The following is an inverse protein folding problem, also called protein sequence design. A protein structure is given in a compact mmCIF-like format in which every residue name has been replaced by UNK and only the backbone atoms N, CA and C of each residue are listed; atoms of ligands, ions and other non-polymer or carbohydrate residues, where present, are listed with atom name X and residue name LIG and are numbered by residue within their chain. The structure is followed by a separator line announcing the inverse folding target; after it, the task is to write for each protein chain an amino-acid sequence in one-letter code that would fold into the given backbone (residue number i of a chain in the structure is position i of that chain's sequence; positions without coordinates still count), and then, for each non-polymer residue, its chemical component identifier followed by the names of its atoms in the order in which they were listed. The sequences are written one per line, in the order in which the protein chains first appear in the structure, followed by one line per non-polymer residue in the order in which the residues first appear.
data_IF_710468867034
#
_entry.id   IF_710468867034
#
_cell.length_a   1.000
_cell.length_b   1.000
_cell.length_c   1.000
_cell.angle_alpha   90.00
_cell.angle_beta   90.00
_cell.angle_gamma   90.00
#
_symmetry.space_group_name_H-M   'P 1'
#
loop_
_entity.id
_entity.type
_entity.pdbx_description
1 polymer ?
#
# COMPACT_ATOMS: atom_id res chain seq x y z
N UNK A 1 12.83 -5.29 18.95
CA UNK A 1 13.14 -5.21 17.13
C UNK A 1 13.05 -6.79 16.86
N UNK A 2 11.42 -6.82 15.84
CA UNK A 2 11.37 -8.41 15.33
C UNK A 2 12.83 -8.78 14.03
N UNK A 3 13.15 -10.06 14.35
CA UNK A 3 14.21 -10.52 13.39
C UNK A 3 14.24 -10.58 12.12
N UNK A 4 13.32 -9.80 11.61
CA UNK A 4 13.37 -9.33 10.29
C UNK A 4 14.85 -8.59 10.19
N UNK A 5 15.94 -9.43 9.78
CA UNK A 5 17.16 -8.80 9.49
C UNK A 5 16.77 -7.60 8.29
N UNK A 6 17.52 -6.38 8.06
CA UNK A 6 17.32 -5.91 6.70
C UNK A 6 17.32 -6.16 5.83
N UNK A 7 16.56 -7.22 5.33
CA UNK A 7 16.26 -8.02 4.48
C UNK A 7 15.12 -7.87 3.33
N UNK A 8 14.59 -7.41 2.28
CA UNK A 8 14.01 -7.16 1.61
C UNK A 8 13.83 -8.30 -0.24
N UNK A 9 13.02 -8.96 -0.58
CA UNK A 9 13.20 -9.56 -1.54
C UNK A 9 14.51 -9.96 -1.70
N UNK A 10 15.00 -10.62 -0.80
CA UNK A 10 16.53 -11.63 -0.92
C UNK A 10 17.81 -10.26 -0.64
N UNK A 11 17.38 -9.16 -1.03
CA UNK A 11 18.33 -8.17 -0.74
C UNK A 11 18.99 -7.62 0.83
N UNK A 12 20.02 -7.68 0.99
CA UNK A 12 20.59 -7.22 2.42
C UNK A 12 20.72 -5.91 2.59
N UNK A 13 20.24 -4.73 3.33
CA UNK A 13 20.58 -3.50 3.37
C UNK A 13 21.47 -3.66 4.80
N UNK A 14 22.45 -2.08 4.80
CA UNK A 14 23.67 -2.30 6.00
C UNK A 14 22.57 -1.64 7.52
N UNK A 15 21.56 -0.82 6.84
CA UNK A 15 20.82 -0.32 7.81
C UNK A 15 19.07 -0.21 7.75
N UNK A 16 18.47 -0.25 8.73
CA UNK A 16 17.08 0.09 8.78
C UNK A 16 16.51 1.29 7.82
N UNK A 17 17.26 1.91 7.84
CA UNK A 17 17.17 3.49 7.55
C UNK A 17 17.60 2.96 5.72
N UNK A 18 18.77 2.91 5.37
CA UNK A 18 18.85 2.70 4.36
C UNK A 18 17.27 1.74 2.93
N UNK A 19 17.22 0.62 3.80
CA UNK A 19 16.36 0.00 3.82
C UNK A 19 14.83 0.79 4.02
N UNK A 20 14.31 1.34 4.61
CA UNK A 20 13.07 2.33 4.67
C UNK A 20 13.27 3.63 3.00
N UNK A 21 14.38 4.13 3.28
CA UNK A 21 14.47 5.22 2.17
C UNK A 21 14.51 4.27 0.92
N UNK A 22 15.10 3.31 0.80
CA UNK A 22 15.24 2.53 -0.45
C UNK A 22 13.14 1.70 -0.66
N UNK A 23 12.78 1.67 0.17
CA UNK A 23 11.57 1.15 0.48
C UNK A 23 10.38 2.33 0.18
N UNK A 24 11.03 3.24 0.32
CA UNK A 24 9.69 4.78 0.04
C UNK A 24 10.02 5.41 -1.18
N UNK A 25 11.58 5.72 -1.92
CA UNK A 25 11.64 5.79 -3.50
C UNK A 25 11.60 5.01 -4.54
N UNK A 26 11.27 4.12 -3.76
CA UNK A 26 11.12 2.83 -5.26
C UNK A 26 9.48 3.16 -5.33
N UNK A 27 8.46 2.83 -4.09
CA UNK A 27 7.13 2.88 -3.83
C UNK A 27 6.57 4.68 -4.92
N UNK A 28 7.69 5.75 -4.36
CA UNK A 28 7.15 6.86 -4.59
C UNK A 28 7.38 7.29 -6.52
N UNK A 29 8.52 6.58 -6.75
CA UNK A 29 8.77 6.56 -8.08
C UNK A 29 7.49 6.03 -9.29
N UNK A 30 7.31 4.66 -8.53
CA UNK A 30 6.27 3.98 -9.33
C UNK A 30 5.10 4.96 -9.23
N UNK A 31 4.88 5.85 -8.23
CA UNK A 31 3.71 6.73 -8.06
C UNK A 31 3.78 7.96 -9.32
N UNK A 32 4.56 8.14 -9.33
CA UNK A 32 4.90 9.44 -9.89
C UNK A 32 4.97 9.25 -11.61
N UNK A 33 5.61 7.67 -11.58
CA UNK A 33 5.62 7.32 -12.83
C UNK A 33 4.25 6.83 -13.68
N UNK A 34 3.45 6.67 -13.05
CA UNK A 34 2.18 6.48 -12.85
C UNK A 34 1.01 7.70 -13.33
N UNK A 35 1.47 8.73 -12.29
CA UNK A 35 1.05 10.17 -12.34
C UNK A 35 0.53 10.76 -13.88
N UNK A 36 2.29 10.59 -14.13
CA UNK A 36 3.09 11.38 -15.50
C UNK A 36 2.57 10.49 -16.67
N UNK A 37 1.94 9.41 -16.86
CA UNK A 37 1.46 8.61 -17.35
C UNK A 37 2.63 7.59 -18.20
N UNK A 38 3.95 7.58 -17.67
CA UNK A 38 4.75 6.63 -18.09
C UNK A 38 4.53 5.25 -17.86
N UNK A 39 3.99 4.84 -17.02
CA UNK A 39 3.44 3.53 -16.44
C UNK A 39 1.45 3.42 -16.46
N UNK A 40 1.51 2.73 -16.69
CA UNK A 40 -0.40 2.27 -16.73
C UNK A 40 -0.42 2.26 -15.09
N UNK A 41 -1.49 2.67 -14.46
CA UNK A 41 -2.24 2.24 -13.40
C UNK A 41 -3.10 1.18 -13.28
N UNK A 42 -1.91 0.18 -13.37
CA UNK A 42 -2.39 -1.59 -13.12
C UNK A 42 -2.58 -2.10 -11.77
N UNK A 43 -3.38 -2.79 -11.69
CA UNK A 43 -3.48 -3.86 -10.10
C UNK A 43 -2.10 -4.18 -9.83
N UNK A 44 -1.08 -4.70 -10.93
CA UNK A 44 0.29 -5.02 -10.83
C UNK A 44 1.24 -4.05 -10.03
N UNK A 45 1.03 -3.08 -10.44
CA UNK A 45 2.15 -1.95 -10.49
C UNK A 45 1.53 -1.15 -8.69
N UNK A 46 -0.27 -1.32 -8.58
CA UNK A 46 -0.27 -1.31 -7.47
C UNK A 46 -0.24 -1.47 -6.61
N UNK A 47 0.07 -3.32 -6.44
CA UNK A 47 0.14 -4.35 -5.49
C UNK A 47 2.15 -4.30 -5.45
N UNK A 48 2.68 -4.16 -6.75
CA UNK A 48 4.45 -3.46 -6.22
C UNK A 48 4.64 -2.48 -4.64
N UNK A 49 4.03 -1.51 -4.91
CA UNK A 49 3.94 -0.41 -4.22
C UNK A 49 3.49 -0.44 -2.68
N UNK A 50 2.22 -1.31 -2.92
CA UNK A 50 1.51 -1.86 -1.56
C UNK A 50 2.38 -2.92 -0.81
N UNK A 51 3.09 -3.75 -1.77
CA UNK A 51 3.70 -4.83 -0.77
C UNK A 51 5.42 -4.32 -0.31
N UNK A 52 5.88 -3.19 -0.35
CA UNK A 52 6.81 -2.52 0.25
C UNK A 52 6.45 -1.39 1.31
N UNK A 53 5.03 -0.88 1.19
CA UNK A 53 4.25 0.00 2.19
C UNK A 53 3.83 -1.15 3.22
N UNK A 54 3.47 -2.32 2.84
CA UNK A 54 2.87 -3.05 4.22
C UNK A 54 4.16 -4.05 4.49
N UNK A 55 5.90 -4.29 3.88
CA UNK A 55 6.67 -4.42 4.80
C UNK A 55 6.99 -3.90 5.73
N UNK A 56 6.92 -1.74 5.07
CA UNK A 56 7.15 -1.46 6.36
C UNK A 56 6.44 -0.96 7.11
N UNK A 57 4.93 -1.44 7.24
CA UNK A 57 4.65 -1.49 8.29
C UNK A 57 4.96 -2.40 9.06
N UNK A 58 4.84 -3.88 8.66
CA UNK A 58 5.70 -4.90 9.21
C UNK A 58 6.94 -4.81 10.14
N UNK A 59 7.78 -3.71 9.93
CA UNK A 59 8.97 -3.65 10.37
C UNK A 59 8.69 -2.55 11.35
N UNK A 60 7.67 -1.48 11.48
CA UNK A 60 7.48 -0.32 12.42
C UNK A 60 6.23 -1.10 13.06
N UNK A 61 5.97 -2.48 13.26
CA UNK A 61 5.52 -2.99 14.60
C UNK A 61 4.30 -2.28 14.94
N UNK A 62 4.07 -1.65 16.14
CA UNK A 62 2.84 -0.83 16.67
C UNK A 62 3.07 0.70 16.71
N UNK A 63 3.56 1.24 15.87
CA UNK A 63 3.95 2.70 15.82
C UNK A 63 4.78 3.14 14.44
N UNK A 64 4.44 4.02 13.50
CA UNK A 64 5.37 4.58 12.74
C UNK A 64 6.47 5.86 12.94
N UNK A 65 7.33 5.37 13.19
CA UNK A 65 8.60 6.11 13.73
C UNK A 65 8.30 8.05 13.05
N UNK A 66 8.45 8.86 13.75
CA UNK A 66 7.67 10.63 13.49
C UNK A 66 8.56 10.65 12.05
N UNK A 67 10.28 10.16 12.07
CA UNK A 67 10.54 11.04 10.59
C UNK A 67 9.95 10.31 9.75
N UNK A 68 9.67 9.02 9.69
CA UNK A 68 8.87 8.21 8.59
C UNK A 68 7.63 8.58 8.44
N UNK A 69 6.57 8.80 9.28
CA UNK A 69 5.14 8.83 9.10
C UNK A 69 4.92 10.28 8.12
N UNK A 70 5.40 10.86 7.91
CA UNK A 70 4.90 12.12 6.83
C UNK A 70 5.14 11.15 5.57
N UNK A 71 6.25 10.49 4.57
CA UNK A 71 6.47 10.17 3.66
C UNK A 71 5.61 8.64 3.45
N UNK A 72 5.86 8.20 4.74
CA UNK A 72 4.44 7.02 4.60
C UNK A 72 3.38 6.98 4.59
N UNK A 73 2.40 7.86 5.31
CA UNK A 73 1.23 8.59 5.07
C UNK A 73 0.92 8.73 3.59
N UNK A 74 1.75 9.90 2.82
CA UNK A 74 1.85 10.48 1.65
C UNK A 74 1.83 9.22 0.54
N UNK A 75 2.94 8.08 0.75
CA UNK A 75 2.34 7.40 -0.23
C UNK A 75 1.30 6.53 -0.08
N UNK A 76 1.00 5.84 0.94
CA UNK A 76 -0.58 5.53 1.33
C UNK A 76 -1.40 6.09 0.66
N UNK A 77 -1.65 7.73 0.76
CA UNK A 77 -3.30 8.08 0.53
C UNK A 77 -3.03 8.61 -1.19
N UNK A 78 -1.75 8.38 -1.23
CA UNK A 78 -1.34 8.59 -3.18
C UNK A 78 -2.11 7.18 -3.63
N UNK A 79 -1.46 5.90 -3.55
CA UNK A 79 -1.62 4.82 -3.50
C UNK A 79 -3.43 4.71 -3.81
N UNK A 80 -4.18 5.25 -2.55
CA UNK A 80 -5.40 5.02 -2.53
C UNK A 80 -6.05 6.01 -3.82
N UNK A 81 -5.70 7.22 -3.85
CA UNK A 81 -6.07 8.07 -5.10
C UNK A 81 -6.06 7.04 -6.30
N UNK A 82 -4.80 6.71 -6.90
CA UNK A 82 -4.98 5.68 -7.75
C UNK A 82 -5.33 4.30 -7.79
N UNK A 83 -5.89 3.94 -6.85
CA UNK A 83 -6.68 2.70 -6.97
C UNK A 83 -8.09 3.59 -7.26
N UNK A 84 -8.72 4.78 -6.63
CA UNK A 84 -9.80 5.36 -6.81
C UNK A 84 -10.27 5.50 -7.89
N UNK A 85 -9.18 5.97 -9.07
CA UNK A 85 -9.42 6.47 -10.47
C UNK A 85 -9.41 5.51 -11.31
N UNK A 86 -9.37 4.02 -11.19
CA UNK A 86 -9.43 3.04 -11.51
C UNK A 86 -11.15 2.06 -11.54
N UNK A 87 -11.62 2.79 -10.27
CA UNK A 87 -12.90 1.91 -9.37
C UNK A 87 -12.57 0.97 -9.03
N UNK A 88 -11.37 0.89 -8.47
CA UNK A 88 -10.95 0.21 -7.81
C UNK A 88 -11.87 -0.31 -6.63
N UNK A 89 -12.48 -1.59 -6.52
CA UNK A 89 -13.07 -1.94 -4.74
C UNK A 89 -12.60 -3.13 -4.62
N UNK A 90 -12.04 -3.02 -3.40
CA UNK A 90 -11.55 -4.10 -2.47
C UNK A 90 -12.72 -5.18 -2.20
N UNK A 91 -11.60 -6.48 -2.75
CA UNK A 91 -13.28 -7.32 -2.64
C UNK A 91 -13.59 -7.54 -1.21
N UNK A 92 -13.08 -7.29 -0.08
CA UNK A 92 -13.94 -8.04 1.13
C UNK A 92 -14.88 -6.54 0.93
N UNK A 93 -14.85 -5.67 0.76
CA UNK A 93 -15.64 -4.30 0.62
C UNK A 93 -17.14 -4.43 -0.88
N UNK A 94 -16.59 -5.35 -1.32
CA UNK A 94 -17.66 -5.94 -2.20
C UNK A 94 -18.19 -7.08 -1.72
N UNK A 95 -17.66 -7.61 -0.85
CA UNK A 95 -18.82 -8.50 -0.64
C UNK A 95 -19.53 -8.34 0.50
N UNK A 96 -18.49 -7.14 1.24
CA UNK A 96 -19.96 -6.76 2.63
C UNK A 96 -21.11 -5.91 2.17
N UNK A 97 -20.78 -5.00 1.24
CA UNK A 97 -21.94 -3.93 0.36
C UNK A 97 -22.77 -5.41 -0.15
N UNK A 98 -22.39 -6.41 -0.69
CA UNK A 98 -23.32 -7.79 -1.32
C UNK A 98 -24.01 -8.37 -0.10
N UNK A 99 -23.50 -8.55 0.62
CA UNK A 99 -24.41 -8.72 2.22
C UNK A 99 -25.22 -8.29 2.61
N UNK A 100 -24.75 -6.35 2.75
CA UNK A 100 -25.89 -5.37 3.57
C UNK A 100 -27.31 -5.45 2.10
N UNK A 101 -26.94 -5.26 1.04
CA UNK A 101 -28.09 -5.18 0.16
C UNK A 101 -28.78 -6.52 0.07
N UNK A 102 -28.19 -7.82 0.22
CA UNK A 102 -29.09 -9.10 -0.22
C UNK A 102 -29.77 -8.95 1.45
N UNK A 103 -29.54 -8.58 2.65
CA UNK A 103 -30.76 -8.54 3.66
C UNK A 103 -31.82 -7.26 3.17
N UNK A 104 -31.10 -6.25 3.03
CA UNK A 104 -32.34 -4.93 2.78
C UNK A 104 -32.82 -5.63 1.75
N UNK A 105 -32.65 -6.52 0.56
CA UNK A 105 -34.18 -7.03 -0.20
C UNK A 105 -34.90 -8.11 0.25
N UNK A 106 -34.36 -8.48 1.45
CA UNK A 106 -35.30 -9.30 2.40
C UNK A 106 -36.32 -9.06 3.58
N UNK A 107 -36.06 -7.73 3.74
CA UNK A 107 -37.31 -6.76 4.55
C UNK A 107 -37.96 -5.97 3.98
N UNK A 108 -37.87 -6.08 2.24
CA UNK A 108 -39.12 -5.47 1.50
C UNK A 108 -39.91 -6.86 1.26
N UNK A 109 -39.94 -7.56 1.76
CA UNK A 109 -41.03 -8.52 1.39
C UNK A 109 -41.85 -9.41 2.22
#
# INVERSE_FOLDING_TARGET
MNDFGFIFEGRNFASFDEMAETLFHEANERIVRMDIGEIQNTQEERAYIKWRLVHMQACFQKEIPDRYRSIYNSLWSQLYRLEHEVNYRHPYAVYLLERVFAKTDKRVR
#
